data_IF_939374858353
#
_entry.id   IF_939374858353
#
_cell.length_a   1.000
_cell.length_b   1.000
_cell.length_c   1.000
_cell.angle_alpha   90.00
_cell.angle_beta   90.00
_cell.angle_gamma   90.00
#
_symmetry.space_group_name_H-M   'P 1'
#
loop_
_entity.id
_entity.type
_entity.pdbx_description
1 polymer ?
#
# COMPACT_ATOMS: atom_id res chain seq x y z
N UNK A 1 -20.90 -26.41 34.79
CA UNK A 1 -19.92 -25.66 34.74
C UNK A 1 -20.15 -24.84 33.62
N UNK A 2 -20.54 -23.76 34.09
CA UNK A 2 -20.70 -22.75 32.92
C UNK A 2 -19.69 -21.67 32.54
N UNK A 3 -19.05 -21.93 31.40
CA UNK A 3 -18.36 -21.03 30.64
C UNK A 3 -18.32 -19.88 31.08
N UNK A 4 -17.49 -18.87 32.45
CA UNK A 4 -17.73 -17.62 31.95
C UNK A 4 -16.98 -16.56 30.66
N UNK A 5 -18.19 -16.45 30.00
CA UNK A 5 -17.84 -15.64 29.24
C UNK A 5 -16.48 -14.52 29.20
N UNK A 6 -15.79 -14.36 29.16
CA UNK A 6 -14.29 -13.11 29.39
C UNK A 6 -14.90 -12.08 28.32
N UNK A 7 -14.70 -10.85 29.41
CA UNK A 7 -15.30 -9.58 28.88
C UNK A 7 -13.92 -9.19 28.88
N UNK A 8 -13.28 -8.34 27.69
CA UNK A 8 -12.31 -7.69 27.46
C UNK A 8 -12.62 -6.07 26.85
N UNK A 9 -12.07 -5.10 28.28
CA UNK A 9 -12.24 -3.94 27.96
C UNK A 9 -11.18 -3.05 27.30
N UNK A 10 -12.10 -2.29 26.21
CA UNK A 10 -10.84 -1.75 25.03
C UNK A 10 -11.41 -0.23 25.19
N UNK A 11 -9.93 0.74 25.29
CA UNK A 11 -10.21 2.02 25.59
C UNK A 11 -9.47 2.61 24.21
N UNK A 12 -10.12 3.13 23.52
CA UNK A 12 -10.19 3.98 22.49
C UNK A 12 -10.25 5.80 22.50
N UNK A 13 -9.60 6.57 22.08
CA UNK A 13 -9.31 7.80 21.93
C UNK A 13 -10.97 8.75 21.25
N UNK A 14 -11.61 9.19 21.55
CA UNK A 14 -12.92 9.35 20.92
C UNK A 14 -12.89 10.82 20.20
N UNK A 15 -13.55 11.57 19.07
CA UNK A 15 -13.40 12.36 18.18
C UNK A 15 -14.45 13.25 18.70
N UNK A 16 -14.84 14.32 18.61
CA UNK A 16 -16.27 14.64 18.83
C UNK A 16 -17.26 14.72 17.95
N UNK A 17 -18.34 13.53 18.42
CA UNK A 17 -19.62 13.47 17.05
C UNK A 17 -20.58 13.72 18.33
N UNK A 18 -21.30 15.02 18.58
CA UNK A 18 -22.30 14.73 19.07
C UNK A 18 -23.62 14.81 18.87
N UNK A 19 -23.79 13.40 18.47
CA UNK A 19 -25.85 12.44 19.00
C UNK A 19 -25.77 12.11 20.06
N UNK A 20 -26.67 12.47 20.92
CA UNK A 20 -26.94 11.46 22.06
C UNK A 20 -27.97 10.28 21.56
N UNK A 21 -27.84 9.44 22.07
CA UNK A 21 -28.32 7.58 21.56
C UNK A 21 -29.14 7.73 23.09
N UNK A 22 -29.85 7.39 23.11
CA UNK A 22 -30.58 6.58 24.63
C UNK A 22 -31.01 5.25 24.58
N UNK A 23 -30.76 4.35 25.74
CA UNK A 23 -30.57 3.25 26.30
C UNK A 23 -31.52 2.52 26.19
N UNK A 24 -31.55 1.44 25.86
CA UNK A 24 -32.42 0.13 25.44
C UNK A 24 -31.49 -1.08 26.30
N UNK A 25 -31.90 -1.54 27.67
CA UNK A 25 -31.31 -2.61 28.10
C UNK A 25 -32.06 -3.62 27.68
N UNK A 26 -31.62 -4.64 27.13
CA UNK A 26 -31.92 -6.28 26.63
C UNK A 26 -30.63 -6.83 26.86
N UNK A 27 -30.78 -7.67 27.56
CA UNK A 27 -29.59 -8.67 27.62
C UNK A 27 -29.78 -9.99 27.39
N UNK A 28 -29.11 -10.08 25.66
CA UNK A 28 -29.14 -11.17 25.03
C UNK A 28 -27.79 -11.54 24.90
N UNK A 29 -27.39 -13.15 25.31
CA UNK A 29 -26.06 -13.38 25.45
C UNK A 29 -26.04 -13.87 23.90
N UNK A 30 -24.88 -12.68 23.26
CA UNK A 30 -24.54 -12.70 21.95
C UNK A 30 -23.48 -13.59 22.38
N UNK A 31 -23.25 -14.71 21.71
CA UNK A 31 -22.00 -14.99 20.93
C UNK A 31 -21.71 -15.05 19.61
N UNK A 32 -20.65 -15.46 19.03
CA UNK A 32 -19.89 -15.47 17.83
C UNK A 32 -21.15 -16.47 17.37
N UNK A 33 -21.64 -15.61 16.20
CA UNK A 33 -23.22 -16.18 15.29
C UNK A 33 -22.55 -17.40 14.35
N UNK A 34 -22.99 -18.06 13.91
CA UNK A 34 -22.55 -18.77 12.45
C UNK A 34 -22.72 -18.00 11.24
N UNK A 35 -23.28 -16.86 11.24
CA UNK A 35 -22.72 -15.69 10.22
C UNK A 35 -21.75 -14.98 10.68
N UNK A 36 -21.28 -15.07 11.63
CA UNK A 36 -19.77 -14.57 11.89
C UNK A 36 -18.43 -15.16 11.64
N UNK A 37 -18.79 -16.34 11.66
CA UNK A 37 -17.66 -17.76 10.89
C UNK A 37 -17.08 -17.75 9.56
N UNK A 38 -17.43 -16.14 9.22
CA UNK A 38 -16.43 -16.05 7.84
C UNK A 38 -15.21 -15.67 8.19
N UNK A 39 -14.94 -15.35 9.71
CA UNK A 39 -13.61 -15.06 9.50
C UNK A 39 -12.86 -16.37 10.52
N UNK A 40 -13.32 -17.06 10.67
CA UNK A 40 -12.94 -18.95 10.94
C UNK A 40 -13.30 -19.48 9.24
N UNK A 41 -13.25 -19.20 8.55
CA UNK A 41 -13.09 -19.61 7.05
C UNK A 41 -12.11 -20.18 6.34
N UNK A 42 -11.38 -21.25 6.69
CA UNK A 42 -10.78 -21.45 6.13
C UNK A 42 -9.15 -20.84 5.77
N UNK A 43 -7.83 -21.27 6.37
CA UNK A 43 -7.12 -21.59 5.37
C UNK A 43 -7.15 -21.63 3.92
N UNK A 44 -7.75 -20.45 3.12
CA UNK A 44 -7.55 -21.03 1.61
C UNK A 44 -5.82 -20.47 1.43
N UNK A 45 -5.27 -21.87 1.46
CA UNK A 45 -3.93 -21.81 0.89
C UNK A 45 -3.92 -22.21 -0.44
N UNK A 46 -3.51 -22.01 -1.05
CA UNK A 46 -3.62 -22.13 -2.53
C UNK A 46 -3.76 -24.03 -2.89
N UNK A 47 -4.92 -24.31 -2.52
CA UNK A 47 -4.53 -26.09 -3.49
C UNK A 47 -4.48 -25.93 -5.52
N UNK A 48 -3.56 -25.21 -5.49
CA UNK A 48 -3.65 -25.41 -6.84
C UNK A 48 -1.91 -25.24 -6.98
N UNK A 49 -1.35 -26.33 -7.60
CA UNK A 49 0.42 -26.54 -7.38
C UNK A 49 0.48 -25.41 -9.05
N UNK A 50 1.16 -24.74 -8.61
CA UNK A 50 1.64 -23.64 -9.51
C UNK A 50 2.11 -24.56 -10.69
N UNK A 51 2.26 -24.92 -12.21
CA UNK A 51 3.16 -25.32 -12.84
C UNK A 51 4.65 -24.46 -12.88
N UNK A 52 4.47 -23.40 -12.12
CA UNK A 52 5.70 -22.29 -12.25
C UNK A 52 6.22 -22.58 -11.06
N UNK A 53 7.20 -22.78 -10.80
CA UNK A 53 8.37 -23.05 -9.79
C UNK A 53 8.90 -21.56 -9.87
N UNK A 54 8.40 -20.79 -8.83
CA UNK A 54 8.89 -19.57 -8.57
C UNK A 54 10.44 -19.48 -7.58
N UNK A 55 10.82 -18.53 -7.95
CA UNK A 55 12.33 -18.26 -7.04
C UNK A 55 12.51 -17.83 -6.25
N UNK A 56 13.45 -18.68 -4.96
CA UNK A 56 13.12 -17.98 -3.71
C UNK A 56 13.67 -17.67 -3.21
N UNK A 57 15.10 -16.83 -3.83
CA UNK A 57 16.38 -16.10 -3.93
C UNK A 57 16.55 -15.44 -4.32
N UNK A 58 17.96 -14.46 -4.26
CA UNK A 58 18.04 -13.48 -5.41
C UNK A 58 19.65 -13.64 -4.86
N UNK A 59 20.42 -13.00 -5.70
CA UNK A 59 21.99 -13.17 -5.35
C UNK A 59 22.22 -11.98 -4.00
N UNK A 60 23.47 -12.47 -3.19
CA UNK A 60 23.77 -11.87 -2.15
C UNK A 60 24.17 -10.10 -2.77
N UNK A 61 23.44 -9.37 -1.61
CA UNK A 61 23.57 -7.92 -2.14
C UNK A 61 25.35 -7.47 -1.45
N UNK A 62 25.83 -6.67 -2.10
CA UNK A 62 27.35 -6.30 -1.83
C UNK A 62 27.49 -5.50 -0.21
N UNK A 63 28.24 -6.24 0.48
CA UNK A 63 29.36 -5.19 1.45
C UNK A 63 29.30 -3.87 1.52
N UNK A 64 28.72 -2.63 1.18
CA UNK A 64 29.30 -1.62 1.34
C UNK A 64 28.42 -0.68 2.57
N UNK A 65 28.81 -0.18 3.12
CA UNK A 65 28.39 0.97 4.30
C UNK A 65 27.30 1.97 3.65
N UNK A 66 26.33 2.14 4.29
CA UNK A 66 25.68 3.40 3.24
C UNK A 66 25.80 4.43 4.02
N UNK A 67 26.25 5.75 3.88
CA UNK A 67 25.95 6.84 4.69
C UNK A 67 25.26 8.46 4.09
N UNK A 68 23.44 8.06 4.59
CA UNK A 68 22.65 8.39 3.71
C UNK A 68 22.58 9.92 4.30
N UNK A 69 23.26 10.42 5.20
CA UNK A 69 23.54 11.84 5.46
C UNK A 69 24.42 12.77 4.48
N UNK A 70 25.37 11.88 3.80
CA UNK A 70 26.32 12.22 2.89
C UNK A 70 26.30 13.00 2.03
N UNK A 71 24.77 12.26 1.12
CA UNK A 71 23.65 12.87 0.37
C UNK A 71 22.79 13.92 0.46
N UNK A 72 22.14 13.62 2.06
CA UNK A 72 20.97 14.41 2.24
C UNK A 72 21.57 15.78 2.91
N UNK A 73 22.52 16.03 3.16
CA UNK A 73 23.28 17.34 3.58
C UNK A 73 22.89 18.80 3.09
N UNK A 74 22.65 18.55 2.37
CA UNK A 74 22.79 19.99 1.05
C UNK A 74 21.13 19.92 0.85
N UNK A 75 20.08 18.45 1.01
CA UNK A 75 18.93 18.54 0.77
C UNK A 75 18.16 18.90 1.73
N UNK A 76 18.57 19.40 2.78
CA UNK A 76 17.53 19.87 4.13
C UNK A 76 16.20 20.97 3.50
N UNK A 77 14.90 20.43 3.86
CA UNK A 77 13.88 21.14 3.13
C UNK A 77 12.98 21.26 1.76
N UNK A 78 14.55 20.01 1.31
CA UNK A 78 14.17 20.20 -0.36
C UNK A 78 12.92 18.95 -0.61
N UNK A 79 12.33 18.67 -1.64
CA UNK A 79 11.46 17.54 -2.41
C UNK A 79 12.61 16.40 -2.43
N UNK A 80 12.54 15.61 -2.26
CA UNK A 80 13.83 14.34 -2.36
C UNK A 80 13.35 13.51 -3.21
N UNK A 81 12.34 13.90 -4.18
CA UNK A 81 12.32 13.36 -5.82
C UNK A 81 13.28 13.15 -6.63
N UNK A 82 13.58 14.79 -6.40
CA UNK A 82 14.19 15.86 -7.50
C UNK A 82 15.72 15.62 -6.97
N UNK A 83 15.73 14.53 -5.78
CA UNK A 83 17.74 14.58 -5.75
C UNK A 83 18.15 12.77 -6.42
N UNK A 84 18.99 13.36 -7.16
CA UNK A 84 19.43 11.75 -7.63
C UNK A 84 20.38 11.11 -6.65
N UNK A 85 19.34 9.99 -6.45
CA UNK A 85 20.25 8.92 -5.24
C UNK A 85 20.91 7.52 -6.30
N UNK A 86 22.50 7.41 -5.47
CA UNK A 86 23.24 6.71 -6.26
C UNK A 86 22.67 5.21 -5.98
N UNK A 87 23.16 4.37 -6.69
CA UNK A 87 22.02 3.04 -7.18
C UNK A 87 22.31 2.19 -5.43
N UNK A 88 23.49 2.68 -4.57
CA UNK A 88 24.29 1.93 -3.65
C UNK A 88 23.07 1.72 -2.24
N UNK A 89 22.02 2.74 -2.53
CA UNK A 89 20.54 3.54 -1.67
C UNK A 89 19.61 2.88 -2.22
N UNK A 90 19.86 2.03 -3.43
CA UNK A 90 18.55 1.79 -4.17
C UNK A 90 17.81 0.46 -3.35
N UNK A 91 17.27 -0.60 -3.68
CA UNK A 91 17.10 -1.85 -3.88
C UNK A 91 16.76 -2.13 -4.88
N UNK A 92 17.13 -3.65 -5.62
CA UNK A 92 16.65 -4.03 -6.64
C UNK A 92 14.82 -4.22 -7.64
N UNK A 93 13.76 -3.14 -7.17
CA UNK A 93 12.71 -2.87 -7.52
C UNK A 93 12.62 -1.68 -7.72
N UNK A 94 11.75 -1.38 -8.83
CA UNK A 94 10.93 -0.50 -9.27
C UNK A 94 9.52 0.21 -8.05
N UNK A 95 9.27 1.19 -8.08
CA UNK A 95 8.48 1.55 -7.34
C UNK A 95 6.88 0.63 -7.82
N UNK A 96 6.92 0.68 -8.92
CA UNK A 96 5.70 -0.37 -9.96
C UNK A 96 5.62 -1.38 -8.92
N UNK A 97 6.76 -2.40 -8.96
CA UNK A 97 6.85 -3.51 -8.30
C UNK A 97 6.56 -3.14 -6.67
N UNK A 98 6.89 -2.51 -6.16
CA UNK A 98 6.98 -1.96 -4.45
C UNK A 98 5.52 -1.35 -4.50
N UNK A 99 4.74 -0.82 -5.21
CA UNK A 99 3.36 -0.77 -5.78
C UNK A 99 2.53 -2.39 -5.27
N UNK A 100 2.99 -3.08 -5.95
CA UNK A 100 2.34 -4.21 -6.35
C UNK A 100 2.58 -5.49 -5.17
N UNK A 101 3.50 -4.88 -4.08
CA UNK A 101 4.01 -5.80 -2.76
C UNK A 101 2.40 -5.56 -2.09
N UNK A 102 1.46 -4.70 -2.17
CA UNK A 102 0.52 -4.43 -1.32
C UNK A 102 -0.47 -5.29 -1.60
N UNK A 103 -0.71 -6.52 -2.74
CA UNK A 103 -1.49 -7.72 -2.73
C UNK A 103 -0.17 -8.61 -1.90
N UNK A 104 0.80 -8.83 -0.98
CA UNK A 104 0.92 -10.12 -0.31
C UNK A 104 0.32 -11.03 0.48
N UNK A 105 -0.94 -10.03 0.85
CA UNK A 105 -1.95 -10.52 1.94
C UNK A 105 -3.10 -10.07 0.83
N UNK A 106 -3.87 -10.41 -0.03
CA UNK A 106 -4.87 -10.56 -1.27
C UNK A 106 -5.67 -11.53 -0.71
N UNK A 107 -5.06 -12.34 0.02
CA UNK A 107 -6.27 -13.55 0.60
C UNK A 107 -7.09 -12.62 1.23
N UNK A 108 -6.70 -11.79 1.76
CA UNK A 108 -7.68 -11.16 3.20
C UNK A 108 -8.91 -10.22 2.13
N UNK A 109 -8.53 -10.10 0.88
CA UNK A 109 -9.92 -9.86 0.01
C UNK A 109 -10.94 -10.87 -0.56
N UNK A 110 -10.06 -11.69 -1.22
CA UNK A 110 -10.26 -13.22 -1.16
C UNK A 110 -11.56 -13.70 0.03
N UNK A 111 -10.83 -13.62 1.10
CA UNK A 111 -12.43 -14.17 2.14
C UNK A 111 -13.43 -12.81 2.57
N UNK A 112 -12.82 -11.57 2.15
CA UNK A 112 -14.01 -10.53 2.14
C UNK A 112 -14.94 -10.70 1.59
N UNK A 113 -14.81 -11.67 0.29
CA UNK A 113 -15.98 -11.34 -0.97
C UNK A 113 -16.82 -12.16 -0.21
N UNK A 114 -16.88 -13.21 0.63
CA UNK A 114 -17.94 -13.77 1.19
C UNK A 114 -18.46 -13.37 2.35
N UNK A 115 -17.97 -12.39 2.81
CA UNK A 115 -18.69 -11.59 4.15
C UNK A 115 -20.41 -11.26 3.39
N UNK A 116 -21.36 -11.37 4.09
CA UNK A 116 -22.39 -11.44 4.17
C UNK A 116 -22.71 -9.45 5.06
N UNK A 117 -22.11 -9.29 6.13
CA UNK A 117 -22.19 -8.24 6.54
C UNK A 117 -21.18 -7.30 6.23
N UNK A 118 -21.33 -6.30 6.25
CA UNK A 118 -21.00 -4.80 4.96
C UNK A 118 -19.80 -4.85 6.24
N UNK A 119 -19.92 -4.78 7.68
CA UNK A 119 -18.82 -3.99 8.96
C UNK A 119 -18.02 -5.36 9.52
N UNK A 120 -18.29 -6.59 8.99
CA UNK A 120 -17.21 -7.76 8.88
C UNK A 120 -16.01 -7.49 7.27
N UNK A 121 -16.95 -7.69 6.45
CA UNK A 121 -16.45 -7.35 5.36
C UNK A 121 -15.04 -6.36 5.54
N UNK A 122 -15.59 -4.71 6.31
CA UNK A 122 -14.41 -3.96 6.51
C UNK A 122 -13.54 -4.58 7.47
N UNK A 123 -14.08 -5.26 8.41
CA UNK A 123 -12.53 -5.38 9.41
C UNK A 123 -11.56 -6.16 8.41
N UNK A 124 -11.52 -7.26 7.89
CA UNK A 124 -10.80 -7.85 6.40
C UNK A 124 -9.94 -6.78 5.33
N UNK A 125 -10.87 -5.79 5.29
CA UNK A 125 -10.51 -4.64 4.35
C UNK A 125 -9.36 -3.60 5.17
N UNK A 126 -9.64 -3.72 6.08
CA UNK A 126 -8.69 -2.82 7.42
C UNK A 126 -8.17 -3.61 7.68
N UNK A 127 -7.63 -5.02 7.60
CA UNK A 127 -6.61 -5.58 7.97
C UNK A 127 -5.84 -5.53 6.91
N UNK A 128 -6.59 -6.33 5.47
CA UNK A 128 -5.77 -5.96 4.56
C UNK A 128 -4.92 -4.51 4.12
N UNK A 129 -5.43 -3.01 4.50
CA UNK A 129 -4.68 -1.99 4.18
C UNK A 129 -3.69 -1.83 5.25
N UNK A 130 -3.66 -2.33 6.75
CA UNK A 130 -2.70 -2.41 7.52
C UNK A 130 -1.47 -3.41 6.96
N UNK A 131 -1.73 -4.77 6.69
CA UNK A 131 -1.09 -5.88 6.10
C UNK A 131 0.09 -5.30 5.01
N UNK A 132 0.02 -4.12 4.41
CA UNK A 132 0.91 -3.54 3.01
C UNK A 132 1.94 -2.79 3.73
N UNK A 133 2.14 -2.66 4.92
CA UNK A 133 2.97 -1.79 5.60
C UNK A 133 3.91 -2.83 6.29
N UNK A 134 3.71 -4.18 6.49
CA UNK A 134 4.45 -5.05 6.95
C UNK A 134 5.80 -5.52 6.00
N UNK A 135 5.62 -5.09 5.34
CA UNK A 135 7.07 -5.17 4.05
C UNK A 135 8.22 -4.06 4.38
N UNK A 136 7.68 -2.48 4.89
CA UNK A 136 8.32 -2.00 4.84
C UNK A 136 9.46 -1.51 6.29
N UNK A 137 8.90 -2.79 7.24
CA UNK A 137 9.94 -2.87 8.12
C UNK A 137 11.39 -2.70 8.84
N UNK A 138 12.10 -3.25 7.66
CA UNK A 138 13.39 -3.45 7.37
C UNK A 138 14.01 -2.72 6.02
N UNK A 139 13.15 -2.19 5.49
CA UNK A 139 13.46 -1.75 3.89
C UNK A 139 13.34 -0.48 3.82
N UNK A 140 14.70 -0.36 4.41
CA UNK A 140 15.14 1.74 4.17
C UNK A 140 15.59 2.18 2.84
N UNK A 141 15.68 1.18 1.40
CA UNK A 141 16.31 1.36 0.61
C UNK A 141 15.10 1.95 -0.60
N UNK A 142 15.60 2.82 -0.95
CA UNK A 142 14.96 3.89 -1.90
C UNK A 142 14.39 3.10 -3.12
N UNK A 143 13.67 2.32 -3.73
CA UNK A 143 13.00 1.52 -4.85
C UNK A 143 13.60 2.63 -5.83
N UNK A 144 13.73 1.92 -7.24
CA UNK A 144 14.00 2.51 -8.56
C UNK A 144 12.75 3.67 -9.19
N UNK A 145 13.28 4.79 -9.03
CA UNK A 145 12.00 5.73 -9.53
C UNK A 145 11.85 5.19 -10.87
N UNK A 146 10.63 5.00 -11.53
CA UNK A 146 9.85 4.02 -12.56
C UNK A 146 10.65 5.50 -13.92
N UNK A 147 10.96 4.68 -14.71
CA UNK A 147 11.08 5.86 -16.05
C UNK A 147 9.39 6.17 -16.59
N UNK A 148 9.28 7.08 -17.46
CA UNK A 148 7.66 7.98 -17.62
C UNK A 148 7.20 6.61 -18.80
N UNK A 149 6.17 6.64 -18.63
CA UNK A 149 5.29 5.04 -19.33
C UNK A 149 5.90 3.92 -19.06
N UNK A 150 6.87 3.35 -17.98
CA UNK A 150 7.40 2.35 -17.15
C UNK A 150 6.19 1.38 -16.82
N UNK A 151 5.94 0.06 -17.42
CA UNK A 151 5.26 -0.63 -17.12
C UNK A 151 5.67 -1.60 -15.74
N UNK A 152 4.35 -2.10 -15.34
CA UNK A 152 4.86 -2.95 -14.82
C UNK A 152 3.44 -4.94 -14.37
N UNK A 153 3.93 -5.75 -14.66
CA UNK A 153 2.51 -6.87 -14.71
C UNK A 153 3.00 -7.69 -13.62
N UNK A 154 1.65 -8.18 -12.97
CA UNK A 154 2.05 -9.24 -11.85
C UNK A 154 0.58 -10.13 -12.42
N UNK A 155 1.07 -11.73 -13.21
CA UNK A 155 0.08 -12.15 -13.98
C UNK A 155 0.18 -13.66 -13.11
N UNK A 156 -1.05 -13.93 -12.05
CA UNK A 156 -0.99 -14.91 -11.20
C UNK A 156 -2.49 -15.08 -11.36
N UNK A 157 -2.80 -15.65 -12.40
CA UNK A 157 -4.41 -16.11 -12.36
C UNK A 157 -4.22 -17.51 -11.74
N UNK A 158 -3.31 -18.12 -12.00
CA UNK A 158 -3.12 -19.79 -12.24
C UNK A 158 -2.90 -20.06 -10.37
N UNK A 159 -2.09 -18.82 -9.59
CA UNK A 159 -2.00 -19.50 -8.42
C UNK A 159 -2.26 -18.15 -7.49
N UNK A 160 -2.31 -17.01 -7.50
CA UNK A 160 -3.00 -16.57 -6.66
C UNK A 160 -4.22 -15.63 -7.28
N UNK A 161 -5.05 -15.99 -8.67
CA UNK A 161 -6.10 -15.70 -8.53
C UNK A 161 -6.55 -14.36 -8.95
N UNK A 162 -4.90 -13.59 -9.46
CA UNK A 162 -5.42 -11.60 -9.89
C UNK A 162 -3.76 -11.36 -10.66
N UNK A 163 -4.49 -10.66 -11.42
CA UNK A 163 -3.80 -9.85 -12.57
C UNK A 163 -3.66 -8.48 -11.89
N UNK A 164 -2.22 -8.08 -12.08
CA UNK A 164 -2.11 -6.51 -11.51
C UNK A 164 -1.37 -5.77 -12.48
N UNK A 165 -1.37 -4.65 -12.70
CA UNK A 165 -0.67 -3.59 -14.01
C UNK A 165 -0.82 -2.64 -13.42
N UNK A 166 0.49 -1.90 -13.35
CA UNK A 166 1.13 -0.33 -13.07
C UNK A 166 1.78 0.13 -14.33
N UNK A 167 1.53 1.30 -14.30
CA UNK A 167 2.18 2.40 -15.30
C UNK A 167 2.52 3.94 -14.91
N UNK A 168 3.76 4.01 -15.01
CA UNK A 168 4.52 5.21 -14.68
C UNK A 168 3.64 6.13 -15.29
N UNK A 169 2.29 6.84 -15.03
CA UNK A 169 1.79 7.92 -16.14
C UNK A 169 2.15 9.63 -16.11
N UNK A 170 3.26 9.39 -14.56
CA UNK A 170 3.57 11.06 -14.82
C UNK A 170 4.63 10.73 -14.06
N UNK A 171 6.04 11.69 -14.04
CA UNK A 171 7.31 12.18 -13.55
C UNK A 171 7.18 13.21 -13.36
N UNK A 172 6.57 14.27 -12.90
CA UNK A 172 6.83 15.70 -12.26
C UNK A 172 5.39 16.11 -12.25
N UNK A 173 4.62 15.50 -11.32
CA UNK A 173 5.15 14.96 -9.94
C UNK A 173 5.25 13.67 -10.36
N UNK A 174 6.00 12.48 -9.71
CA UNK A 174 5.91 11.20 -9.95
C UNK A 174 4.32 10.61 -9.73
N UNK A 175 3.84 10.01 -10.97
CA UNK A 175 2.89 9.22 -10.34
C UNK A 175 2.58 7.57 -10.52
N UNK A 176 1.92 6.72 -10.62
CA UNK A 176 1.80 5.78 -11.04
C UNK A 176 0.19 5.39 -10.64
N UNK A 177 -0.34 4.70 -11.83
CA UNK A 177 -1.94 4.12 -11.58
C UNK A 177 -1.34 2.63 -11.78
N UNK A 178 -2.31 2.25 -10.63
CA UNK A 178 -2.28 0.67 -10.56
C UNK A 178 -3.69 0.13 -10.85
N UNK A 179 -4.06 -1.19 -11.48
CA UNK A 179 -5.08 -1.82 -11.40
C UNK A 179 -4.93 -3.06 -11.37
N UNK A 180 -5.76 -3.83 -10.49
CA UNK A 180 -5.84 -5.33 -10.00
C UNK A 180 -6.94 -5.52 -10.08
N UNK A 181 -6.93 -7.03 -10.92
CA UNK A 181 -8.55 -8.02 -11.22
C UNK A 181 -8.33 -9.10 -10.14
N UNK A 182 -9.52 -9.43 -9.59
CA UNK A 182 -9.26 -11.06 -9.22
C UNK A 182 -10.68 -11.76 -9.66
N UNK A 183 -10.21 -13.11 -10.16
CA UNK A 183 -11.24 -13.63 -10.37
C UNK A 183 -12.24 -14.13 -9.17
N UNK A 184 -11.76 -14.06 -7.94
CA UNK A 184 -12.18 -14.17 -6.84
C UNK A 184 -13.55 -13.17 -6.23
N UNK A 185 -13.54 -12.16 -7.74
CA UNK A 185 -15.05 -10.93 -7.60
C UNK A 185 -14.76 -10.11 -6.71
N UNK A 186 -13.53 -9.16 -6.68
CA UNK A 186 -13.05 -8.16 -6.29
C UNK A 186 -11.71 -7.35 -7.13
N UNK A 187 -12.20 -6.18 -7.09
CA UNK A 187 -10.90 -5.40 -8.29
C UNK A 187 -10.21 -4.34 -7.11
N UNK A 188 -9.49 -3.90 -7.33
CA UNK A 188 -8.40 -2.70 -6.86
C UNK A 188 -7.76 -1.71 -7.95
N UNK A 189 -8.08 -0.08 -7.31
CA UNK A 189 -7.47 0.39 -8.54
C UNK A 189 -7.15 1.83 -7.45
N UNK A 190 -6.04 2.30 -7.85
CA UNK A 190 -5.39 3.86 -7.17
C UNK A 190 -4.49 4.68 -8.40
N UNK A 191 -4.35 5.61 -7.77
CA UNK A 191 -3.40 6.43 -8.70
C UNK A 191 -2.41 6.85 -7.40
N UNK A 192 -1.01 6.86 -7.96
CA UNK A 192 -0.53 7.22 -6.54
C UNK A 192 0.65 8.18 -6.91
N UNK A 193 0.32 9.50 -5.82
CA UNK A 193 2.09 10.13 -5.81
C UNK A 193 3.11 10.26 -4.21
N UNK A 194 3.82 10.01 -4.72
CA UNK A 194 5.01 10.10 -3.34
C UNK A 194 5.60 11.29 -2.99
N UNK A 195 4.97 12.11 -1.66
CA UNK A 195 5.70 12.95 -2.08
C UNK A 195 6.70 12.82 -0.52
N UNK A 196 7.88 13.29 -1.11
CA UNK A 196 9.15 13.30 0.73
C UNK A 196 9.64 14.34 0.92
N UNK A 197 9.51 14.85 2.02
CA UNK A 197 10.14 15.73 3.00
C UNK A 197 11.04 15.99 3.57
N UNK A 198 12.35 15.96 3.60
CA UNK A 198 13.49 15.70 4.56
C UNK A 198 13.47 17.06 5.80
N UNK A 199 13.03 16.90 6.72
CA UNK A 199 13.26 17.53 7.75
C UNK A 199 14.49 17.77 9.06
N UNK A 200 15.29 17.11 8.12
CA UNK A 200 16.58 17.41 9.20
C UNK A 200 16.86 16.32 10.10
N UNK A 201 15.81 15.73 11.32
CA UNK A 201 16.44 14.07 11.58
C UNK A 201 15.56 13.07 11.30
N UNK A 202 14.79 12.97 10.15
CA UNK A 202 13.99 12.37 9.69
C UNK A 202 13.51 12.81 8.54
N UNK A 203 13.02 11.74 7.57
CA UNK A 203 12.67 11.89 6.23
C UNK A 203 10.99 11.36 6.42
N UNK A 204 10.15 12.01 5.81
CA UNK A 204 8.68 12.33 5.91
C UNK A 204 8.25 11.95 5.03
N UNK A 205 7.72 10.44 4.14
CA UNK A 205 6.60 9.95 2.91
C UNK A 205 5.77 9.99 2.86
N UNK A 206 5.07 11.02 2.61
CA UNK A 206 3.39 10.59 2.26
C UNK A 206 2.89 10.17 1.19
N UNK A 207 2.48 9.22 1.02
CA UNK A 207 1.74 8.51 -0.31
C UNK A 207 0.21 9.72 -0.26
N UNK A 208 0.01 9.76 -1.82
CA UNK A 208 -1.09 10.99 -1.82
C UNK A 208 -2.00 10.05 -2.82
N UNK A 209 -3.16 10.30 -2.87
CA UNK A 209 -4.10 9.48 -4.04
C UNK A 209 -4.88 8.84 -3.00
N UNK A 210 -6.31 8.49 -3.50
CA UNK A 210 -7.20 7.44 -2.91
C UNK A 210 -7.28 6.04 -3.60
N UNK A 211 -7.17 4.78 -2.96
CA UNK A 211 -7.45 3.17 -3.06
C UNK A 211 -8.71 3.42 -3.27
N UNK A 212 -9.00 2.58 -4.59
CA UNK A 212 -10.66 1.80 -4.39
C UNK A 212 -10.30 0.25 -4.18
N UNK A 213 -11.71 0.03 -3.77
CA UNK A 213 -11.33 -1.38 -3.75
C UNK A 213 -13.60 -1.68 -3.62
N UNK A 214 -13.38 -2.50 -4.64
CA UNK A 214 -14.79 -2.72 -5.17
C UNK A 214 -15.25 -4.55 -5.39
N UNK A 215 -16.15 -5.51 -4.64
CA UNK A 215 -16.66 -6.44 -4.76
C UNK A 215 -17.50 -6.52 -5.47
N UNK A 216 -17.68 -7.25 -6.51
CA UNK A 216 -18.63 -7.34 -7.22
C UNK A 216 -20.12 -7.83 -7.47
N UNK A 217 -20.15 -8.76 -6.45
CA UNK A 217 -21.16 -9.66 -5.86
C UNK A 217 -22.10 -8.47 -4.82
N UNK A 218 -21.27 -7.99 -3.95
CA UNK A 218 -21.91 -6.66 -3.02
C UNK A 218 -22.04 -5.62 -3.44
N UNK A 219 -21.16 -5.31 -4.65
CA UNK A 219 -21.27 -3.61 -4.90
C UNK A 219 -20.76 -2.70 -3.80
N UNK A 220 -20.21 -3.29 -2.51
CA UNK A 220 -19.72 -2.76 -2.05
C UNK A 220 -18.08 -1.92 -2.67
N UNK A 221 -17.96 -0.69 -2.19
CA UNK A 221 -17.15 0.30 -2.66
C UNK A 221 -16.17 0.82 -1.66
N UNK A 222 -15.30 0.19 -1.15
CA UNK A 222 -13.91 0.73 -0.44
C UNK A 222 -13.53 2.30 -1.11
N UNK A 223 -13.35 3.13 -0.29
CA UNK A 223 -11.82 4.21 -0.44
C UNK A 223 -11.17 4.59 0.63
N UNK A 224 -10.04 4.85 0.89
CA UNK A 224 -9.15 4.80 1.91
C UNK A 224 -8.22 5.56 0.90
N UNK A 225 -7.15 6.33 2.06
CA UNK A 225 -5.75 6.43 1.99
C UNK A 225 -4.67 6.27 2.75
N UNK A 226 -3.10 6.17 1.83
CA UNK A 226 -1.84 5.47 3.17
C UNK A 226 -1.96 6.63 3.94
N UNK A 227 -1.25 5.95 4.86
CA UNK A 227 -0.54 6.64 6.32
C UNK A 227 0.72 7.01 5.96
N UNK A 228 1.09 8.23 6.64
CA UNK A 228 2.94 8.72 6.31
C UNK A 228 3.52 7.69 6.90
N UNK A 229 4.66 7.25 6.14
CA UNK A 229 5.56 6.58 6.76
C UNK A 229 7.14 7.80 7.27
N UNK A 230 7.41 7.75 8.15
CA UNK A 230 8.56 8.55 8.86
C UNK A 230 9.70 7.70 8.52
N UNK A 231 11.47 8.00 7.62
CA UNK A 231 12.54 7.23 8.31
C UNK A 231 13.30 8.41 9.27
N UNK A 232 13.45 7.55 10.31
CA UNK A 232 14.14 8.23 11.72
C UNK A 232 15.59 7.87 11.22
N UNK A 233 16.56 9.24 12.13
CA UNK A 233 18.11 9.09 12.36
C UNK A 233 18.42 9.26 11.42
N UNK A 234 18.32 10.19 10.30
CA UNK A 234 19.07 10.33 9.01
C UNK A 234 20.50 10.84 9.19
N UNK A 235 20.80 11.61 10.11
CA UNK A 235 22.29 12.29 10.95
C UNK A 235 22.70 11.56 11.61
N UNK A 236 22.20 10.70 12.57
CA UNK A 236 22.63 9.92 13.68
C UNK A 236 21.53 8.74 14.09
N UNK A 237 22.51 7.49 14.31
CA UNK A 237 21.82 6.03 14.38
C UNK A 237 21.91 5.37 13.65
N UNK A 238 21.22 4.43 14.06
CA UNK A 238 20.63 3.33 13.02
C UNK A 238 19.11 3.77 12.40
N UNK A 239 19.05 3.92 11.14
CA UNK A 239 18.12 3.92 10.49
C UNK A 239 17.05 2.78 10.63
N UNK A 240 15.69 3.47 10.74
CA UNK A 240 14.66 2.88 11.11
C UNK A 240 12.84 3.26 10.99
N UNK A 241 12.21 2.70 10.18
CA UNK A 241 10.77 3.12 9.56
C UNK A 241 9.91 2.81 10.77
N UNK A 242 9.19 4.02 10.55
CA UNK A 242 7.32 4.25 11.76
C UNK A 242 6.05 4.20 10.41
N UNK A 243 5.50 4.47 10.97
CA UNK A 243 4.21 4.68 10.13
C UNK A 243 3.44 5.43 11.57
N UNK A 244 2.88 6.54 10.64
CA UNK A 244 2.00 7.28 11.74
C UNK A 244 0.96 8.24 10.93
N UNK A 245 -0.13 8.23 11.70
CA UNK A 245 -1.70 8.95 11.16
C UNK A 245 -2.74 8.34 11.27
N UNK A 246 -4.07 8.97 10.92
CA UNK A 246 -5.26 8.62 11.14
C UNK A 246 -5.49 8.13 9.71
N UNK A 247 -6.36 7.19 9.29
CA UNK A 247 -6.93 6.67 8.12
C UNK A 247 -8.64 6.62 8.55
N UNK A 248 -9.12 6.83 7.33
CA UNK A 248 -10.33 6.37 7.36
C UNK A 248 -10.79 5.65 6.11
N UNK A 249 -11.63 4.47 6.18
CA UNK A 249 -11.97 3.51 5.22
C UNK A 249 -13.13 4.04 5.34
N UNK A 250 -14.05 3.93 3.81
CA UNK A 250 -15.10 4.22 3.61
C UNK A 250 -16.11 3.34 2.90
N UNK A 251 -16.84 2.70 3.37
CA UNK A 251 -17.52 2.07 2.55
C UNK A 251 -19.33 3.02 1.90
N UNK A 252 -18.78 3.31 0.52
CA UNK A 252 -19.37 4.01 0.29
C UNK A 252 -21.05 3.73 -0.31
N UNK A 253 -21.43 2.47 -0.59
CA UNK A 253 -23.00 1.88 -0.64
C UNK A 253 -23.44 1.65 0.59
N UNK A 254 -22.79 1.56 1.74
CA UNK A 254 -23.79 1.41 3.14
C UNK A 254 -23.00 2.45 4.03
N UNK A 255 -21.87 3.57 4.00
CA UNK A 255 -21.47 4.40 4.65
C UNK A 255 -21.12 3.91 5.96
N UNK A 256 -20.93 2.82 6.20
CA UNK A 256 -19.83 1.78 7.15
C UNK A 256 -18.52 2.75 7.32
N UNK A 257 -18.22 2.99 8.08
CA UNK A 257 -16.70 3.11 8.10
C UNK A 257 -15.82 2.77 9.36
N UNK A 258 -14.28 2.39 8.82
CA UNK A 258 -13.50 2.21 9.75
C UNK A 258 -12.52 3.19 10.29
N UNK A 259 -12.12 3.75 11.17
CA UNK A 259 -11.12 4.71 11.89
C UNK A 259 -10.05 3.99 12.16
N UNK A 260 -9.03 3.97 11.59
CA UNK A 260 -7.72 3.12 11.83
C UNK A 260 -6.73 4.40 12.35
N UNK A 261 -5.57 3.99 13.27
CA UNK A 261 -4.69 4.99 14.10
C UNK A 261 -3.66 4.51 14.16
N UNK A 262 -2.66 5.02 13.75
CA UNK A 262 -1.20 4.56 13.62
C UNK A 262 -0.47 5.46 14.26
N UNK A 263 -0.22 4.54 15.80
CA UNK A 263 0.07 5.55 16.53
C UNK A 263 1.80 5.77 16.77
N UNK A 264 2.63 7.03 16.42
CA UNK A 264 3.85 6.96 16.07
C UNK A 264 4.55 6.72 17.33
N UNK A 265 6.00 6.31 17.20
CA UNK A 265 6.47 5.74 18.43
C UNK A 265 7.16 6.74 19.30
N UNK A 266 6.91 6.83 20.77
CA UNK A 266 7.09 7.35 21.91
C UNK A 266 7.87 7.00 22.38
N UNK A 267 9.41 7.41 23.11
CA UNK A 267 9.89 7.01 24.01
C UNK A 267 9.00 6.96 25.66
N UNK A 268 8.58 8.05 25.48
CA UNK A 268 7.75 8.50 26.97
C UNK A 268 6.33 8.12 27.20
N UNK A 269 5.92 7.07 25.79
CA UNK A 269 4.64 6.26 25.79
C UNK A 269 4.92 5.07 26.43
N UNK A 270 4.35 4.31 26.92
CA UNK A 270 3.72 2.91 27.59
C UNK A 270 3.23 1.82 26.54
N UNK A 271 2.94 2.33 25.50
CA UNK A 271 2.07 1.77 24.32
C UNK A 271 3.56 0.91 23.56
N UNK A 272 3.05 -0.32 23.50
CA UNK A 272 3.93 -1.11 22.23
C UNK A 272 4.16 -0.06 21.01
N UNK A 273 5.59 -0.61 21.05
CA UNK A 273 5.89 0.26 19.47
C UNK A 273 4.72 -0.63 18.03
N UNK A 274 4.81 0.47 17.08
CA UNK A 274 4.39 0.44 15.93
C UNK A 274 3.04 -0.21 15.95
N UNK A 275 2.28 0.12 17.48
CA UNK A 275 0.52 -0.40 17.30
C UNK A 275 -0.19 0.26 16.60
N UNK A 276 -1.52 -0.13 16.04
CA UNK A 276 -2.41 0.29 15.36
C UNK A 276 -3.62 -0.14 16.15
N UNK A 277 -4.30 0.82 16.18
CA UNK A 277 -5.94 0.96 16.59
C UNK A 277 -6.80 1.09 15.61
N UNK A 278 -7.88 0.46 15.32
CA UNK A 278 -9.39 0.89 15.01
C UNK A 278 -10.35 0.46 15.52
N UNK A 279 -11.58 0.80 15.01
CA UNK A 279 -12.94 1.18 15.18
C UNK A 279 -13.76 0.98 14.33
N UNK A 280 -14.80 0.23 13.45
CA UNK A 280 -15.54 -0.21 12.60
C UNK A 280 -16.81 0.24 13.24
N UNK A 281 -17.70 1.41 12.55
CA UNK A 281 -18.99 1.73 13.13
C UNK A 281 -20.07 1.69 11.21
N UNK A 282 -21.23 1.38 11.82
CA UNK A 282 -22.15 1.32 10.63
C UNK A 282 -22.19 3.04 10.20
N UNK A 283 -23.26 3.10 9.05
CA UNK A 283 -23.96 4.08 8.74
C UNK A 283 -24.16 5.01 10.07
N UNK A 284 -24.61 4.38 10.69
CA UNK A 284 -25.36 5.75 12.25
C UNK A 284 -24.66 5.65 13.14
N UNK A 285 -23.11 5.25 13.17
CA UNK A 285 -22.14 5.61 13.83
C UNK A 285 -21.86 4.44 15.26
N UNK A 286 -22.48 3.67 14.74
CA UNK A 286 -22.47 2.26 15.53
C UNK A 286 -21.33 1.63 15.83
N UNK A 287 -20.66 1.24 16.91
CA UNK A 287 -19.30 1.04 17.02
C UNK A 287 -19.85 -0.96 16.87
N UNK A 288 -19.01 -1.51 16.23
CA UNK A 288 -19.77 -3.22 15.60
C UNK A 288 -18.28 -3.95 16.11
N UNK A 289 -17.20 -3.47 15.73
CA UNK A 289 -15.65 -3.97 16.19
C UNK A 289 -14.84 -2.77 16.48
N UNK A 290 -14.07 -3.15 17.13
CA UNK A 290 -12.54 -2.63 17.52
C UNK A 290 -11.42 -3.46 16.91
N UNK A 291 -10.73 -3.13 16.57
CA UNK A 291 -9.34 -3.59 15.93
C UNK A 291 -8.16 -2.98 16.60
N UNK A 292 -7.44 -4.19 16.68
CA UNK A 292 -6.27 -4.09 17.57
C UNK A 292 -4.56 -5.12 16.89
N UNK A 293 -3.40 -4.19 16.94
CA UNK A 293 -2.64 -4.90 16.63
C UNK A 293 -1.13 -3.79 15.97
N UNK A 294 -0.20 -4.64 15.75
CA UNK A 294 0.85 -3.51 15.49
C UNK A 294 0.61 -4.00 13.81
N UNK A 295 1.51 -2.95 13.10
CA UNK A 295 1.70 -3.15 11.07
C UNK A 295 2.52 -4.20 10.87
N UNK A 296 3.63 -3.94 11.80
CA UNK A 296 4.92 -5.65 11.59
C UNK A 296 4.32 -6.98 11.73
N UNK A 297 3.33 -7.25 12.79
CA UNK A 297 3.32 -8.40 12.88
C UNK A 297 1.80 -8.67 13.18
N UNK A 298 0.23 -8.70 13.23
CA UNK A 298 -0.65 -9.09 13.34
C UNK A 298 -1.68 -7.89 13.32
N UNK A 299 -3.07 -8.19 13.35
CA UNK A 299 -4.26 -7.52 13.32
C UNK A 299 -5.23 -8.53 13.69
N UNK A 300 -5.88 -7.82 15.01
CA UNK A 300 -6.85 -8.74 15.39
C UNK A 300 -8.30 -8.14 15.74
N UNK A 301 -9.35 -8.63 15.42
CA UNK A 301 -11.08 -7.77 15.86
C UNK A 301 -11.56 -8.64 17.10
N UNK A 302 -12.29 -7.86 17.50
CA UNK A 302 -12.85 -7.88 19.08
C UNK A 302 -14.30 -7.11 18.69
N UNK A 303 -15.20 -7.83 18.38
CA UNK A 303 -17.11 -7.39 18.20
C UNK A 303 -17.07 -6.83 19.86
N UNK A 304 -17.84 -5.70 19.72
CA UNK A 304 -18.33 -4.57 20.53
C UNK A 304 -19.92 -5.24 20.60
N UNK A 305 -20.33 -5.37 22.49
CA UNK A 305 -21.25 -5.62 22.94
C UNK A 305 -21.74 -4.53 23.46
N UNK A 306 -21.29 -3.86 24.17
CA UNK A 306 -21.39 -2.17 24.63
C UNK A 306 -20.08 -1.59 24.89
N UNK A 307 -20.66 -0.26 24.44
CA UNK A 307 -20.00 1.18 24.31
C UNK A 307 -20.51 1.47 25.19
N UNK A 308 -19.61 2.39 26.20
CA UNK A 308 -19.79 3.56 27.50
C UNK A 308 -18.50 4.61 27.25
N UNK A 309 -18.91 5.73 27.37
CA UNK A 309 -17.85 7.11 27.68
C UNK A 309 -17.41 6.54 29.22
N UNK A 310 -15.45 6.83 28.84
CA UNK A 310 -15.02 7.19 29.93
C UNK A 310 -15.22 8.36 30.98
N UNK A 311 -15.12 8.07 32.45
CA UNK A 311 -14.60 9.36 33.23
C UNK A 311 -13.60 10.14 32.50
N UNK A 312 -13.72 11.23 32.90
CA UNK A 312 -12.69 12.75 31.62
C UNK A 312 -11.19 12.21 32.29
N UNK A 313 -10.56 12.10 31.19
CA UNK A 313 -9.28 12.04 31.38
C UNK A 313 -8.89 13.20 32.08
N UNK A 314 -7.56 13.35 32.54
CA UNK A 314 -6.85 14.44 32.65
C UNK A 314 -6.62 15.60 31.75
N UNK A 315 -6.66 15.33 30.49
CA UNK A 315 -6.49 16.04 29.44
C UNK A 315 -8.05 16.53 28.85
N UNK A 316 -9.04 16.03 29.10
CA UNK A 316 -10.34 16.93 28.91
C UNK A 316 -10.88 15.84 27.82
N UNK A 317 -10.05 15.11 27.37
CA UNK A 317 -10.43 13.92 26.26
C UNK A 317 -11.36 13.13 26.82
N UNK A 318 -12.58 12.75 26.17
CA UNK A 318 -13.24 11.80 26.39
C UNK A 318 -12.90 10.27 26.09
N UNK A 319 -12.84 9.36 26.21
CA UNK A 319 -12.25 8.27 25.61
C UNK A 319 -13.71 7.13 25.69
N UNK A 320 -13.45 6.69 24.57
CA UNK A 320 -14.90 5.36 25.03
C UNK A 320 -14.65 4.17 25.44
N UNK A 321 -15.36 3.73 25.96
CA UNK A 321 -14.81 1.95 26.91
C UNK A 321 -15.47 0.95 25.63
N UNK A 322 -15.16 0.15 25.45
CA UNK A 322 -15.96 -1.33 24.49
C UNK A 322 -15.89 -2.36 25.31
N UNK A 323 -16.72 -2.58 25.48
CA UNK A 323 -16.64 -4.09 26.08
C UNK A 323 -16.99 -4.89 24.99
N UNK A 324 -16.35 -6.40 25.11
CA UNK A 324 -16.30 -6.72 23.64
C UNK A 324 -15.71 -8.21 23.84
N UNK A 325 -16.13 -9.36 23.06
CA UNK A 325 -16.00 -10.82 23.02
C UNK A 325 -14.29 -10.86 23.09
N UNK A 326 -14.05 -12.23 23.01
CA UNK A 326 -12.38 -12.37 22.67
C UNK A 326 -11.96 -12.20 21.16
N UNK A 327 -10.61 -11.34 21.13
CA UNK A 327 -10.51 -11.00 20.00
C UNK A 327 -10.17 -12.23 19.01
N UNK A 328 -10.28 -12.19 17.71
CA UNK A 328 -10.01 -13.06 16.52
C UNK A 328 -9.48 -12.65 15.42
N UNK A 329 -7.97 -13.58 15.31
CA UNK A 329 -7.01 -12.78 14.62
C UNK A 329 -7.55 -13.05 13.19
N UNK A 330 -7.27 -11.60 12.41
CA UNK A 330 -7.68 -11.18 11.26
C UNK A 330 -6.17 -11.57 9.96
N UNK A 331 -5.12 -10.96 10.34
CA UNK A 331 -4.37 -11.00 9.68
C UNK A 331 -2.70 -11.30 10.49
N UNK A 332 -1.71 -11.88 9.78
CA UNK A 332 -0.53 -12.20 10.88
C UNK A 332 0.79 -12.42 9.38
N UNK A 333 1.73 -11.52 9.92
CA UNK A 333 3.12 -11.20 8.71
C UNK A 333 3.37 -12.49 8.45
N UNK A 334 3.81 -12.89 7.46
CA UNK A 334 4.53 -13.33 7.02
C UNK A 334 5.80 -13.68 7.37
N UNK A 335 6.51 -15.03 7.90
CA UNK A 335 7.94 -14.97 8.10
C UNK A 335 9.11 -14.47 6.83
N UNK A 336 9.87 -13.92 7.44
CA UNK A 336 11.17 -13.41 5.94
C UNK A 336 11.63 -14.93 5.89
N UNK A 337 12.27 -15.10 4.37
CA UNK A 337 13.34 -15.72 4.22
C UNK A 337 14.57 -16.20 5.01
N UNK A 338 15.34 -17.11 4.95
CA UNK A 338 16.57 -17.05 5.79
C UNK A 338 17.40 -16.39 5.10
N UNK A 339 18.12 -15.51 6.20
CA UNK A 339 19.05 -14.74 5.34
C UNK A 339 18.62 -13.43 4.54
N UNK A 340 17.39 -13.28 4.79
CA UNK A 340 16.95 -11.82 4.02
C UNK A 340 17.42 -10.73 4.28
N UNK A 341 18.27 -10.55 5.23
CA UNK A 341 19.17 -9.56 5.42
C UNK A 341 19.94 -8.85 4.41
N UNK A 342 20.34 -10.52 3.55
CA UNK A 342 21.51 -10.43 2.40
C UNK A 342 21.04 -10.07 1.05
N UNK A 343 19.13 -9.92 1.15
CA UNK A 343 18.32 -10.16 -0.08
C UNK A 343 17.26 -9.29 0.12
N UNK A 344 17.91 -7.63 0.43
CA UNK A 344 16.93 -6.46 1.05
C UNK A 344 16.10 -6.61 1.99
N UNK A 345 15.64 -7.52 2.52
CA UNK A 345 14.49 -8.31 3.53
C UNK A 345 13.55 -8.23 2.75
N UNK A 346 13.44 -8.63 1.28
CA UNK A 346 12.14 -9.27 0.82
C UNK A 346 11.81 -10.27 1.13
N UNK A 347 10.42 -9.74 0.88
CA UNK A 347 9.34 -10.98 1.25
C UNK A 347 9.16 -12.52 0.49
N UNK A 348 8.32 -13.00 0.21
CA UNK A 348 8.69 -14.49 -0.89
C UNK A 348 8.38 -13.33 -1.97
N UNK A 349 6.90 -13.22 -1.82
CA UNK A 349 6.05 -12.31 -3.02
C UNK A 349 7.34 -11.37 -3.65
N UNK A 350 8.19 -10.39 -2.86
CA UNK A 350 8.90 -9.68 -3.18
C UNK A 350 10.10 -9.91 -4.08
N UNK A 351 10.48 -11.26 -3.45
CA UNK A 351 11.52 -11.75 -4.34
C UNK A 351 11.26 -12.33 -5.90
N UNK A 352 10.28 -12.24 -6.25
CA UNK A 352 9.17 -13.25 -7.56
C UNK A 352 9.22 -11.60 -8.46
N UNK A 353 9.27 -10.42 -7.96
CA UNK A 353 8.32 -9.52 -8.52
C UNK A 353 9.86 -9.54 -10.16
N UNK A 354 10.86 -9.39 -9.63
CA UNK A 354 11.84 -8.86 -10.77
C UNK A 354 12.60 -10.30 -11.29
N UNK A 355 11.76 -11.34 -10.89
CA UNK A 355 12.25 -12.70 -11.95
C UNK A 355 11.64 -12.34 -13.57
N UNK A 356 12.62 -13.10 -14.57
CA UNK A 356 12.50 -12.69 -15.81
C UNK A 356 10.91 -13.57 -16.05
N UNK A 357 10.24 -12.89 -16.77
CA UNK A 357 9.49 -13.43 -17.57
C UNK A 357 8.88 -13.22 -18.78
N UNK A 358 8.66 -14.37 -19.89
CA UNK A 358 8.58 -13.99 -21.14
C UNK A 358 7.11 -13.31 -21.50
N UNK A 359 7.04 -12.80 -22.99
CA UNK A 359 6.06 -12.51 -23.33
C UNK A 359 5.79 -11.07 -23.13
N UNK A 360 6.05 -10.73 -21.57
CA UNK A 360 5.92 -8.95 -20.78
C UNK A 360 6.26 -7.90 -22.23
N UNK A 361 5.57 -7.16 -22.08
CA UNK A 361 6.09 -5.68 -22.44
C UNK A 361 7.23 -5.26 -22.01
N UNK A 362 7.86 -4.55 -23.63
CA UNK A 362 9.50 -3.90 -23.63
C UNK A 362 9.62 -3.08 -22.57
N UNK A 363 8.59 -2.44 -22.25
CA UNK A 363 8.22 -1.37 -20.97
C UNK A 363 8.16 -1.81 -19.94
N UNK A 364 8.31 -3.06 -19.20
CA UNK A 364 7.81 -3.95 -18.22
C UNK A 364 9.41 -3.55 -17.24
N UNK A 365 9.27 -3.40 -15.93
CA UNK A 365 10.19 -3.16 -15.17
C UNK A 365 11.29 -4.62 -14.94
N UNK A 366 11.14 -5.34 -15.29
CA UNK A 366 12.04 -6.78 -15.79
C UNK A 366 12.72 -6.56 -16.45
N UNK A 367 12.32 -5.94 -17.74
CA UNK A 367 13.42 -5.93 -18.61
C UNK A 367 14.15 -4.64 -18.36
N UNK A 368 14.08 -3.69 -17.52
CA UNK A 368 14.62 -2.40 -17.42
C UNK A 368 16.38 -2.87 -16.72
N UNK A 369 17.36 -2.10 -17.19
CA UNK A 369 18.73 -2.89 -17.40
C UNK A 369 19.81 -2.48 -15.72
N UNK A 370 19.14 -1.29 -15.95
CA UNK A 370 20.35 -0.64 -14.58
C UNK A 370 19.67 -1.23 -13.06
N UNK A 371 18.13 -1.73 -13.14
CA UNK A 371 17.59 -2.41 -11.95
C UNK A 371 18.73 -3.71 -11.81
N UNK A 372 18.46 -4.59 -13.37
CA UNK A 372 18.81 -5.88 -13.42
C UNK A 372 20.10 -6.33 -12.96
N UNK A 373 20.77 -5.41 -13.66
CA UNK A 373 22.47 -5.19 -12.84
C UNK A 373 23.25 -4.76 -11.94
N UNK A 374 22.03 -4.09 -10.70
CA UNK A 374 21.86 -3.69 -9.34
C UNK A 374 21.92 -5.27 -8.87
N UNK A 375 20.36 -5.70 -9.16
CA UNK A 375 20.31 -7.13 -8.63
C UNK A 375 21.15 -8.27 -8.97
N UNK A 376 22.14 -8.25 -9.67
CA UNK A 376 23.18 -8.89 -9.88
C UNK A 376 24.58 -8.93 -9.03
N UNK A 377 24.25 -7.94 -8.59
CA UNK A 377 25.75 -7.10 -7.45
C UNK A 377 26.34 -5.99 -7.92
N UNK A 378 26.39 -5.93 -9.60
CA UNK A 378 26.76 -5.72 -10.84
C UNK A 378 26.62 -3.63 -10.64
N UNK A 379 27.08 -3.03 -9.57
CA UNK A 379 26.37 -1.93 -8.96
C UNK A 379 26.91 -0.75 -9.94
N UNK A 380 28.51 -0.59 -10.30
CA UNK A 380 29.09 -0.13 -10.88
C UNK A 380 28.80 0.41 -12.26
N UNK A 381 28.14 -0.53 -13.08
CA UNK A 381 27.60 -0.78 -14.02
C UNK A 381 26.20 -0.42 -14.64
N UNK A 382 25.19 -0.97 -13.52
CA UNK A 382 24.20 -0.61 -12.95
C UNK A 382 23.92 1.11 -12.55
N UNK A 383 25.55 1.48 -11.81
CA UNK A 383 25.00 3.02 -12.09
C UNK A 383 25.59 3.71 -13.38
N UNK A 384 26.12 3.18 -13.93
CA UNK A 384 26.37 3.57 -15.86
C UNK A 384 25.03 3.47 -16.40
N UNK A 385 24.55 2.83 -16.39
CA UNK A 385 23.28 2.39 -17.14
C UNK A 385 22.08 2.75 -16.90
N UNK A 386 21.98 3.45 -14.79
CA UNK A 386 20.94 4.69 -14.57
C UNK A 386 21.15 6.02 -15.62
N UNK A 387 22.34 6.03 -15.28
CA UNK A 387 22.64 7.88 -15.98
C UNK A 387 22.36 7.81 -17.69
N UNK A 388 22.07 6.73 -18.23
CA UNK A 388 22.35 6.35 -19.43
C UNK A 388 20.61 7.04 -19.72
N UNK A 389 19.83 5.79 -18.85
CA UNK A 389 18.78 6.19 -19.18
C UNK A 389 17.76 7.17 -18.67
N UNK A 390 18.55 7.73 -17.29
CA UNK A 390 17.70 9.13 -16.78
C UNK A 390 18.27 10.18 -17.77
N UNK A 391 19.04 10.17 -19.19
CA UNK A 391 20.32 10.61 -19.63
C UNK A 391 18.85 10.88 -21.18
N UNK A 392 18.54 9.72 -21.23
CA UNK A 392 17.23 9.28 -22.48
C UNK A 392 15.91 9.61 -22.37
N UNK A 393 15.62 9.83 -21.04
CA UNK A 393 14.08 10.53 -20.51
C UNK A 393 14.46 11.74 -20.15
N UNK A 394 15.38 12.22 -20.12
CA UNK A 394 15.38 13.80 -19.99
C UNK A 394 15.63 14.79 -21.57
N UNK A 395 16.10 13.58 -22.45
CA UNK A 395 16.09 14.59 -23.86
C UNK A 395 14.41 13.96 -24.30
N UNK A 396 14.01 13.02 -24.13
CA UNK A 396 12.77 12.77 -24.70
C UNK A 396 11.72 13.50 -23.97
N UNK A 397 11.80 14.13 -22.71
CA UNK A 397 11.07 14.85 -22.03
C UNK A 397 11.12 16.45 -22.81
N UNK A 398 12.64 17.00 -22.85
CA UNK A 398 12.61 17.90 -23.88
C UNK A 398 12.19 18.12 -25.11
N UNK A 399 12.16 17.06 -26.56
CA UNK A 399 11.52 17.16 -27.40
C UNK A 399 9.72 17.37 -27.15
N UNK A 400 9.24 16.39 -26.23
CA UNK A 400 8.11 16.59 -26.08
C UNK A 400 7.31 18.07 -25.31
N UNK A 401 8.52 18.65 -24.65
CA UNK A 401 8.06 20.36 -24.63
C UNK A 401 8.09 21.35 -25.52
N UNK A 402 9.26 20.74 -26.47
CA UNK A 402 9.42 21.62 -27.32
C UNK A 402 8.39 21.55 -28.88
N UNK A 403 7.86 20.39 -28.59
CA UNK A 403 6.64 20.26 -29.62
C UNK A 403 5.16 21.00 -29.21
N UNK A 404 5.35 20.74 -27.58
CA UNK A 404 3.87 21.27 -27.76
C UNK A 404 4.14 23.27 -28.08
N UNK A 405 3.48 23.81 -28.89
CA UNK A 405 4.01 24.82 -29.27
C UNK A 405 3.78 26.37 -28.90
N UNK A 406 3.66 27.12 -28.54
CA UNK A 406 3.75 28.01 -28.15
C UNK A 406 2.07 28.95 -27.40
N UNK A 407 1.13 28.00 -27.86
CA UNK A 407 -0.03 28.50 -28.19
C UNK A 407 -1.05 27.54 -26.81
N UNK A 408 -0.15 27.31 -25.82
CA UNK A 408 -0.47 26.27 -24.54
C UNK A 408 -0.86 27.09 -23.48
N UNK A 409 -2.06 27.08 -23.15
CA UNK A 409 -2.54 27.80 -22.09
C UNK A 409 -1.82 27.71 -20.53
N UNK A 410 -1.23 27.07 -20.67
CA UNK A 410 -0.60 26.14 -19.41
C UNK A 410 0.69 27.56 -18.73
N UNK A 411 -0.10 27.30 -17.32
CA UNK A 411 0.56 28.24 -16.34
C UNK A 411 2.47 27.55 -16.16
N UNK A 412 2.68 26.48 -15.82
CA UNK A 412 3.17 25.70 -15.37
C UNK A 412 3.97 24.56 -16.24
N UNK A 413 5.50 24.45 -16.06
CA UNK A 413 6.23 23.47 -16.90
C UNK A 413 5.15 22.11 -16.51
N UNK A 414 4.78 21.86 -15.04
CA UNK A 414 4.30 20.54 -14.58
C UNK A 414 2.83 20.68 -15.81
N UNK A 415 2.68 21.34 -15.91
CA UNK A 415 0.72 21.69 -16.97
C UNK A 415 1.24 21.16 -17.91
N UNK A 416 2.17 21.80 -18.82
CA UNK A 416 2.67 21.64 -19.77
C UNK A 416 2.94 19.95 -20.04
N UNK A 417 3.73 19.56 -19.26
CA UNK A 417 4.18 18.16 -19.45
C UNK A 417 2.94 17.23 -19.13
N UNK A 418 2.04 17.47 -18.28
CA UNK A 418 1.01 16.59 -17.80
C UNK A 418 -0.02 16.48 -19.34
N UNK A 419 -0.05 17.79 -20.28
CA UNK A 419 -0.62 17.85 -21.40
C UNK A 419 0.10 16.88 -22.56
N UNK A 420 1.80 17.13 -22.66
CA UNK A 420 2.65 16.58 -23.65
C UNK A 420 2.37 15.02 -23.55
N UNK A 421 2.32 14.23 -22.35
CA UNK A 421 1.97 13.01 -22.28
C UNK A 421 0.99 12.29 -21.84
N UNK A 422 0.66 11.75 -22.87
CA UNK A 422 -0.81 10.45 -22.49
C UNK A 422 -0.33 9.44 -22.31
N UNK A 423 -0.94 8.05 -21.32
CA UNK A 423 -0.10 7.16 -20.32
C UNK A 423 -1.49 6.00 -21.70
N UNK A 424 0.05 4.74 -21.67
CA UNK A 424 -0.47 4.11 -22.90
C UNK A 424 -1.49 3.04 -22.56
N UNK A 425 -2.31 2.91 -21.23
CA UNK A 425 -2.82 1.48 -20.63
C UNK A 425 -4.02 2.06 -19.90
N UNK A 426 -3.61 3.45 -19.21
CA UNK A 426 -4.83 4.08 -17.78
C UNK A 426 -5.20 5.64 -19.15
N UNK A 427 -6.07 6.24 -18.78
CA UNK A 427 -6.71 7.06 -18.82
C UNK A 427 -7.05 7.94 -17.98
N UNK A 428 -7.06 9.42 -17.89
CA UNK A 428 -7.37 10.74 -16.90
C UNK A 428 -8.97 10.31 -16.75
N UNK A 429 -10.04 10.34 -15.67
CA UNK A 429 -11.29 10.50 -15.57
C UNK A 429 -11.26 11.28 -14.37
N UNK A 430 -12.82 11.21 -13.75
CA UNK A 430 -12.79 12.57 -12.86
C UNK A 430 -13.91 11.26 -11.81
N UNK A 431 -13.09 11.15 -10.84
CA UNK A 431 -13.58 10.14 -9.66
C UNK A 431 -14.73 10.32 -9.08
N UNK A 432 -15.72 9.80 -9.45
CA UNK A 432 -17.49 10.98 -8.83
C UNK A 432 -17.53 11.09 -7.33
N UNK A 433 -16.72 9.48 -6.57
CA UNK A 433 -16.24 10.04 -5.21
C UNK A 433 -15.53 10.42 -4.39
N UNK A 434 -14.59 10.54 -5.05
CA UNK A 434 -13.59 11.71 -4.14
C UNK A 434 -13.79 13.10 -4.71
N UNK A 435 -14.03 12.94 -5.93
CA UNK A 435 -14.04 14.38 -7.00
C UNK A 435 -12.30 14.84 -7.53
N UNK A 436 -11.76 13.95 -7.19
CA UNK A 436 -10.02 14.04 -7.57
C UNK A 436 -9.75 14.04 -8.92
N UNK A 437 -9.35 14.20 -9.91
CA UNK A 437 -9.00 13.52 -11.25
C UNK A 437 -7.54 12.31 -11.02
N UNK A 438 -7.95 11.18 -11.57
CA UNK A 438 -6.78 10.15 -11.35
C UNK A 438 -7.29 9.02 -12.61
N UNK A 439 -6.30 8.28 -12.99
CA UNK A 439 -5.78 7.67 -13.82
C UNK A 439 -6.85 5.99 -13.67
N UNK A 440 -7.34 5.87 -14.42
CA UNK A 440 -7.88 4.58 -14.18
C UNK A 440 -7.83 3.45 -15.75
N UNK A 441 -7.71 1.95 -15.08
CA UNK A 441 -7.27 1.19 -16.32
C UNK A 441 -8.23 1.23 -17.52
N UNK A 442 -7.96 1.29 -18.81
CA UNK A 442 -8.87 1.47 -20.18
C UNK A 442 -8.99 0.21 -21.01
N UNK A 443 -8.37 -0.58 -20.66
CA UNK A 443 -8.16 -1.88 -21.33
C UNK A 443 -7.09 -2.23 -22.11
N UNK A 444 -6.70 -3.55 -22.96
CA UNK A 444 -6.01 -3.34 -23.85
C UNK A 444 -4.69 -3.86 -23.99
N UNK A 445 -3.79 -3.67 -22.61
CA UNK A 445 -3.02 -4.27 -21.83
C UNK A 445 -2.64 -5.93 -22.20
N UNK A 446 -3.81 -6.77 -21.52
CA UNK A 446 -3.73 -7.86 -21.56
C UNK A 446 -4.22 -8.68 -22.70
N UNK A 447 -4.81 -7.86 -23.83
CA UNK A 447 -5.23 -8.44 -24.64
C UNK A 447 -4.31 -7.99 -26.13
N UNK A 448 -3.72 -6.90 -25.57
CA UNK A 448 -1.96 -6.95 -26.48
C UNK A 448 -1.16 -7.84 -25.94
N UNK A 449 -1.17 -8.39 -24.78
CA UNK A 449 -0.06 -9.50 -23.77
C UNK A 449 -0.62 -10.44 -24.77
N UNK A 450 -1.73 -11.09 -24.73
CA UNK A 450 -2.24 -12.47 -25.23
C UNK A 450 -2.03 -12.37 -26.92
N UNK A 451 -2.38 -11.50 -27.40
CA UNK A 451 -1.46 -11.60 -28.36
C UNK A 451 -0.14 -11.30 -29.07
N UNK A 452 0.56 -11.23 -27.98
CA UNK A 452 1.94 -10.78 -27.84
C UNK A 452 2.13 -9.66 -28.97
N UNK A 453 1.31 -8.76 -29.25
CA UNK A 453 1.24 -7.09 -29.97
C UNK A 453 1.88 -6.20 -29.05
N UNK A 454 2.98 -6.05 -29.25
CA UNK A 454 4.08 -4.38 -28.76
C UNK A 454 3.88 -2.95 -29.18
N UNK A 455 3.51 -2.87 -30.54
CA UNK A 455 3.98 -2.24 -31.36
C UNK A 455 3.93 -0.75 -30.75
N UNK A 456 2.68 -0.10 -30.02
CA UNK A 456 2.45 0.51 -29.02
C UNK A 456 2.85 1.05 -28.43
N UNK A 457 3.96 0.03 -27.81
CA UNK A 457 4.66 0.42 -26.52
C UNK A 457 5.78 1.25 -27.17
N UNK A 458 6.30 2.37 -26.03
CA UNK A 458 7.47 3.23 -26.37
C UNK A 458 8.77 2.55 -26.19
N UNK A 459 9.63 2.38 -26.58
CA UNK A 459 11.24 2.20 -26.17
C UNK A 459 11.78 2.80 -25.22
N UNK A 460 11.79 2.68 -24.17
CA UNK A 460 12.25 3.17 -22.67
C UNK A 460 13.21 3.40 -22.21
N UNK A 461 13.92 1.83 -22.44
CA UNK A 461 15.31 1.49 -21.85
C UNK A 461 16.45 2.16 -22.70
#
# INVERSE_FOLDING_TARGET
>A
MEDSTSFITVITEAKEDSRKAEGSTGTSSVDWSSADNVLDGASLVPKGSSKVKRRVRIPNKPNYSLNLWSIMKNCIGRELSRIPMPVNFNEPLSMLQRLTEDLEYHHLLDKAVHCTSSVEQMCLVAAFSVSSYSTTVHRIAKPFNPMLGETFELDRLDDMGLRSLCEQVSHHPPSAAHYVFSKHGWSLWQEITISSKFRGKYISIMPLGAIHLEFQASGNHYVWRKSTSTVHNIIVGKLWIDQSGDIEIVNHKTNDRCQLKFLPYSYFSKEAARKVTGVVSDSQGKAHYVLSGSWDEQMECSKVMHSSPSSPSSDGKQKTVYQTLSAKLLWKKYPLPENAENMYYFSELALTLNEHEEGVAPTDSRLRPDQRLMEKGRWDEANTEKQRLEEKQRLSRRRRLEACGPGSSCSSEEEKEADAYTPLWFEKRLDPLTGEMACVYKGGYWEAKEKQDWHMCPNIF
#
